data_IF_087035937942
#
_entry.id   IF_087035937942
#
_cell.length_a   1.000
_cell.length_b   1.000
_cell.length_c   1.000
_cell.angle_alpha   90.00
_cell.angle_beta   90.00
_cell.angle_gamma   90.00
#
_symmetry.space_group_name_H-M   'P 1'
#
loop_
_entity.id
_entity.type
_entity.pdbx_description
1 polymer ?
#
# COMPACT_ATOMS: atom_id res chain seq x y z
N UNK A 1 -16.94 32.68 -3.15
CA UNK A 1 -16.40 31.98 -1.73
C UNK A 1 -16.61 30.63 -1.70
N UNK A 2 -15.98 29.75 -1.51
CA UNK A 2 -16.71 28.42 -0.85
C UNK A 2 -16.69 28.80 0.69
N UNK A 3 -17.78 27.75 0.90
CA UNK A 3 -18.49 28.47 2.42
C UNK A 3 -17.36 27.67 3.57
N UNK A 4 -17.03 28.48 4.38
CA UNK A 4 -15.52 28.19 5.52
C UNK A 4 -16.65 27.37 6.74
N UNK A 5 -16.29 26.73 7.62
CA UNK A 5 -16.94 25.86 7.90
C UNK A 5 -16.76 26.50 9.51
N UNK A 6 -17.16 27.27 10.12
CA UNK A 6 -16.37 27.71 11.17
C UNK A 6 -15.77 27.09 12.77
N UNK A 7 -16.35 25.92 12.64
CA UNK A 7 -16.22 24.82 13.68
C UNK A 7 -14.76 23.93 13.07
N UNK A 8 -14.63 24.02 11.77
CA UNK A 8 -13.26 23.43 11.30
C UNK A 8 -11.77 23.91 12.05
N UNK A 9 -11.34 23.33 12.87
CA UNK A 9 -10.29 23.63 13.07
C UNK A 9 -9.27 23.59 12.69
N UNK A 10 -8.87 22.29 11.50
CA UNK A 10 -7.47 22.17 10.94
C UNK A 10 -7.49 23.01 9.55
N UNK A 11 -8.55 23.33 9.30
CA UNK A 11 -8.75 24.06 7.26
C UNK A 11 -10.01 25.35 7.55
N UNK A 12 -9.87 25.80 6.36
CA UNK A 12 -11.01 26.24 6.04
C UNK A 12 -11.87 26.19 4.83
N UNK A 13 -11.59 24.41 4.43
CA UNK A 13 -12.72 24.05 4.31
C UNK A 13 -13.89 23.62 4.52
N UNK A 14 -14.82 23.45 3.84
CA UNK A 14 -16.27 23.04 4.40
C UNK A 14 -16.45 21.24 3.59
N UNK A 15 -17.07 20.75 4.72
CA UNK A 15 -17.46 19.07 4.39
C UNK A 15 -17.51 18.56 2.89
N UNK A 16 -17.48 19.08 2.04
CA UNK A 16 -18.20 18.99 0.51
C UNK A 16 -16.43 19.07 0.06
N UNK A 17 -15.73 20.14 -0.27
CA UNK A 17 -14.36 20.26 -0.33
C UNK A 17 -13.19 19.79 0.54
N UNK A 18 -13.79 19.18 1.85
CA UNK A 18 -13.00 18.13 2.94
C UNK A 18 -12.97 16.86 1.99
N UNK A 19 -14.30 16.48 1.41
CA UNK A 19 -13.99 15.01 1.04
C UNK A 19 -13.42 14.64 0.11
N UNK A 20 -12.96 15.67 -0.70
CA UNK A 20 -12.33 15.43 -2.24
C UNK A 20 -11.02 15.33 -1.98
N UNK A 21 -10.15 15.74 -1.15
CA UNK A 21 -8.77 15.13 -0.22
C UNK A 21 -8.55 13.78 0.39
N UNK A 22 -9.80 12.90 0.25
CA UNK A 22 -9.90 12.12 1.67
C UNK A 22 -9.16 10.51 0.72
N UNK A 23 -9.66 10.41 -0.17
CA UNK A 23 -9.15 9.43 -1.18
C UNK A 23 -7.76 9.26 -1.00
N UNK A 24 -7.34 8.11 -0.77
CA UNK A 24 -5.98 7.44 -0.37
C UNK A 24 -4.39 7.52 -1.44
N UNK A 25 -5.50 7.94 -2.79
CA UNK A 25 -5.15 8.06 -4.28
C UNK A 25 -5.28 9.32 -5.29
N UNK A 26 -5.04 9.79 -6.18
CA UNK A 26 -5.35 10.60 -7.13
C UNK A 26 -5.08 10.52 -8.64
N UNK A 27 -5.18 10.70 -9.43
CA UNK A 27 -4.64 10.94 -10.76
C UNK A 27 -3.20 12.36 -10.42
N UNK A 28 -2.33 12.37 -10.96
CA UNK A 28 -1.28 12.87 -10.87
C UNK A 28 -1.02 13.85 -12.94
N UNK A 29 -0.91 14.56 -12.96
CA UNK A 29 -0.26 15.22 -14.38
C UNK A 29 1.49 15.20 -14.48
N UNK A 30 1.97 14.21 -13.15
CA UNK A 30 3.08 14.37 -13.00
C UNK A 30 3.70 15.88 -12.48
N UNK A 31 2.94 16.72 -12.08
CA UNK A 31 2.82 18.25 -11.26
C UNK A 31 2.71 17.45 -9.90
N UNK A 32 3.24 18.03 -8.99
CA UNK A 32 3.09 18.02 -7.89
C UNK A 32 1.81 19.13 -7.03
N UNK A 33 0.62 18.52 -6.49
CA UNK A 33 -0.73 19.14 -5.62
C UNK A 33 -0.25 20.04 -4.84
N UNK A 34 0.59 21.11 -5.02
CA UNK A 34 1.08 21.88 -3.83
C UNK A 34 0.09 22.79 -3.43
N UNK A 35 -0.99 23.30 -4.18
CA UNK A 35 -2.14 24.26 -3.62
C UNK A 35 -2.86 23.40 -2.86
N UNK A 36 -3.55 21.95 -3.39
CA UNK A 36 -3.92 21.34 -2.68
C UNK A 36 -3.72 20.97 -1.13
N UNK A 37 -2.49 20.34 -1.30
CA UNK A 37 -2.13 20.29 0.11
C UNK A 37 -1.63 21.43 1.06
N UNK A 38 -1.29 22.20 0.70
CA UNK A 38 -0.90 23.63 1.54
C UNK A 38 -2.50 24.15 1.37
N UNK A 39 -3.53 24.20 0.75
CA UNK A 39 -4.94 24.98 1.06
C UNK A 39 -5.79 23.82 1.99
N UNK A 40 -5.11 22.32 2.22
CA UNK A 40 -5.85 21.45 2.94
C UNK A 40 -5.33 21.33 4.68
N UNK A 41 -3.68 21.90 4.56
CA UNK A 41 -3.10 21.67 5.80
C UNK A 41 -2.73 22.83 6.42
N UNK A 42 -3.36 24.52 6.11
CA UNK A 42 -3.34 25.62 6.37
C UNK A 42 -4.71 26.29 6.46
N UNK A 43 -4.51 27.43 7.64
CA UNK A 43 -5.69 28.47 7.61
C UNK A 43 -4.84 29.93 6.68
N UNK A 44 -5.27 30.12 5.82
CA UNK A 44 -4.94 31.70 5.13
C UNK A 44 -4.86 32.82 6.22
N UNK A 45 -5.56 32.60 7.56
CA UNK A 45 -5.51 33.16 8.73
C UNK A 45 -5.85 32.48 10.44
N UNK A 46 -5.41 32.72 11.20
CA UNK A 46 -5.69 32.26 12.60
C UNK A 46 -6.57 32.71 13.67
N UNK A 47 -6.86 32.13 14.29
CA UNK A 47 -7.66 33.28 15.27
C UNK A 47 -6.94 34.31 15.86
N UNK A 48 -5.38 34.17 16.45
CA UNK A 48 -4.25 35.14 16.71
C UNK A 48 -3.97 36.14 16.09
N UNK A 49 -4.31 36.19 14.62
CA UNK A 49 -4.10 36.65 13.84
C UNK A 49 -3.34 36.72 12.75
N UNK A 50 -2.29 35.71 12.90
CA UNK A 50 -1.32 35.10 11.92
C UNK A 50 -1.56 34.04 10.75
N UNK A 51 -0.67 34.82 9.40
CA UNK A 51 -1.04 33.59 8.54
C UNK A 51 -0.07 32.71 8.38
N UNK A 52 -0.85 31.42 7.60
CA UNK A 52 -0.47 30.18 7.64
C UNK A 52 1.25 30.47 7.36
N UNK A 53 2.07 29.82 7.86
CA UNK A 53 3.56 29.92 7.92
C UNK A 53 4.20 28.33 6.99
N UNK A 54 4.45 28.21 6.20
CA UNK A 54 4.70 26.89 5.40
C UNK A 54 6.21 27.05 4.71
N UNK A 55 7.09 25.97 5.10
CA UNK A 55 7.90 25.65 4.56
C UNK A 55 7.61 24.72 3.23
N UNK A 56 8.67 25.06 2.37
CA UNK A 56 8.40 24.09 1.14
C UNK A 56 9.92 23.85 0.89
N UNK A 57 10.31 22.35 0.47
CA UNK A 57 11.72 22.07 0.07
C UNK A 57 11.77 21.21 -1.36
N UNK A 58 12.57 21.41 -2.22
CA UNK A 58 13.41 22.65 -2.11
C UNK A 58 12.37 23.97 -2.40
N UNK A 59 13.05 25.37 -1.95
CA UNK A 59 12.81 26.58 -1.69
C UNK A 59 12.49 26.53 -2.91
N UNK A 60 12.52 26.29 -4.31
CA UNK A 60 12.28 26.93 -5.33
C UNK A 60 10.82 26.11 -5.55
N UNK A 61 10.32 25.00 -4.90
CA UNK A 61 8.78 25.29 -5.37
C UNK A 61 7.93 26.17 -4.99
N UNK A 62 8.37 27.39 -4.22
CA UNK A 62 7.65 28.54 -3.87
C UNK A 62 7.15 28.95 -5.49
N UNK A 63 7.96 28.73 -6.75
CA UNK A 63 7.35 29.51 -8.04
C UNK A 63 6.41 29.01 -8.32
N UNK A 64 5.96 27.22 -7.71
CA UNK A 64 4.77 26.41 -8.94
C UNK A 64 3.49 26.30 -7.46
N UNK A 65 3.56 27.48 -6.64
CA UNK A 65 2.39 28.00 -5.79
C UNK A 65 1.66 28.98 -6.32
N UNK A 66 0.34 28.32 -6.77
CA UNK A 66 -0.63 29.35 -7.40
C UNK A 66 -0.89 30.87 -6.39
N UNK A 67 -0.64 31.96 -7.14
CA UNK A 67 -1.83 33.02 -5.99
C UNK A 67 -2.56 32.72 -5.43
N UNK A 68 -4.00 31.60 -5.74
CA UNK A 68 -4.82 31.39 -4.60
C UNK A 68 -4.55 30.16 -3.43
N UNK A 69 -3.51 29.59 -3.95
CA UNK A 69 -3.00 28.64 -2.81
C UNK A 69 -2.15 29.51 -1.82
N UNK A 70 -1.11 30.06 -2.22
CA UNK A 70 -0.64 31.47 -1.51
C UNK A 70 -1.13 32.19 -0.36
N UNK A 71 -2.60 33.30 -0.96
CA UNK A 71 -3.56 33.85 -0.42
C UNK A 71 -2.55 34.78 0.10
N UNK A 72 -3.06 35.40 1.70
CA UNK A 72 -1.56 35.82 2.60
C UNK A 72 -0.93 35.20 3.29
N UNK A 73 -0.78 33.81 3.16
CA UNK A 73 -0.13 32.56 3.87
C UNK A 73 1.68 32.92 3.35
N UNK A 74 2.66 32.78 4.54
CA UNK A 74 3.51 32.67 4.68
C UNK A 74 4.38 31.74 4.40
N UNK A 75 5.37 31.79 3.30
CA UNK A 75 6.60 30.88 2.55
C UNK A 75 7.88 31.19 3.20
N UNK A 76 8.59 30.30 4.50
CA UNK A 76 9.62 30.19 4.87
C UNK A 76 10.74 29.21 4.42
N UNK A 77 12.15 29.32 4.17
CA UNK A 77 12.93 28.55 4.28
C UNK A 77 12.53 27.53 5.63
N UNK A 78 13.05 26.14 4.75
CA UNK A 78 12.78 25.27 5.90
C UNK A 78 13.83 24.76 7.37
N UNK A 79 15.00 25.16 6.84
CA UNK A 79 16.33 25.53 7.53
C UNK A 79 16.73 27.00 8.44
N UNK A 80 15.86 27.81 7.61
CA UNK A 80 16.49 29.37 8.11
C UNK A 80 15.33 29.92 9.60
N UNK A 81 15.90 29.88 10.47
CA UNK A 81 14.91 31.50 10.88
C UNK A 81 13.50 30.30 12.32
N UNK A 82 13.45 31.06 12.93
CA UNK A 82 13.46 30.46 14.46
C UNK A 82 11.87 30.33 14.06
N UNK A 83 11.17 31.13 13.34
CA UNK A 83 9.41 31.42 13.38
C UNK A 83 8.61 30.07 13.52
N UNK A 84 7.29 29.76 14.23
CA UNK A 84 6.74 28.48 14.41
C UNK A 84 6.06 28.13 12.79
N UNK A 85 6.25 27.08 12.09
CA UNK A 85 5.35 26.42 10.95
C UNK A 85 4.37 25.71 11.05
N UNK A 86 3.44 25.76 10.60
CA UNK A 86 1.85 25.38 9.73
C UNK A 86 2.04 23.84 9.39
N UNK A 87 2.97 24.43 8.18
CA UNK A 87 2.95 22.57 7.20
C UNK A 87 4.11 22.96 6.73
N UNK A 88 4.87 21.92 6.29
CA UNK A 88 6.36 21.75 5.47
C UNK A 88 5.43 20.53 4.50
N UNK A 89 6.37 20.67 3.22
CA UNK A 89 6.49 20.13 2.01
C UNK A 89 7.56 19.72 1.46
N UNK A 90 7.89 18.74 1.17
CA UNK A 90 9.18 18.31 0.85
C UNK A 90 9.04 17.66 -0.01
N UNK A 91 9.57 18.04 -1.82
CA UNK A 91 9.81 17.17 -2.76
C UNK A 91 10.95 16.61 -2.79
N UNK A 92 11.07 14.55 -2.14
CA UNK A 92 12.29 14.28 -2.76
C UNK A 92 11.79 13.04 -3.76
N UNK A 93 11.07 13.46 -5.19
CA UNK A 93 11.42 12.75 -5.99
C UNK A 93 12.40 12.34 -6.99
N UNK A 94 13.44 13.36 -6.45
CA UNK A 94 14.76 13.35 -7.03
C UNK A 94 15.63 12.33 -6.70
N UNK A 95 15.79 11.51 -5.28
CA UNK A 95 16.16 10.08 -5.03
C UNK A 95 15.89 9.18 -5.73
N UNK A 96 17.08 8.55 -6.28
CA UNK A 96 16.59 8.04 -7.21
C UNK A 96 17.28 6.10 -6.62
N UNK A 97 17.37 6.22 -5.77
CA UNK A 97 18.43 4.96 -4.63
C UNK A 97 18.41 4.79 -3.57
N UNK A 98 18.43 3.46 -3.03
CA UNK A 98 18.52 3.59 -1.28
C UNK A 98 19.90 4.24 -1.16
N UNK A 99 21.68 3.96 -2.05
CA UNK A 99 22.46 4.30 -1.59
C UNK A 99 22.82 5.59 -1.57
N UNK A 100 21.57 6.54 -2.77
CA UNK A 100 21.15 7.97 -2.75
C UNK A 100 20.71 8.79 -1.51
N UNK A 101 19.58 8.01 -0.69
CA UNK A 101 19.28 7.97 0.60
C UNK A 101 20.34 8.01 1.89
N UNK A 102 21.13 6.86 1.74
CA UNK A 102 22.00 6.93 2.87
C UNK A 102 23.07 8.03 2.44
N UNK A 103 23.32 8.22 1.19
CA UNK A 103 24.71 9.42 0.92
C UNK A 103 23.92 10.59 1.52
N UNK A 104 22.62 10.95 1.55
CA UNK A 104 22.12 12.45 1.28
C UNK A 104 21.33 12.47 2.89
N UNK A 105 21.45 11.01 4.14
CA UNK A 105 20.86 11.22 5.02
C UNK A 105 21.22 11.70 6.40
N UNK A 106 22.41 12.55 6.60
CA UNK A 106 22.69 13.45 7.46
C UNK A 106 22.55 14.56 7.21
N UNK A 107 21.87 15.03 6.03
CA UNK A 107 21.48 16.47 5.47
C UNK A 107 20.04 16.04 5.70
N UNK A 108 19.20 14.95 5.31
CA UNK A 108 17.57 15.09 5.58
C UNK A 108 17.42 14.69 6.88
N UNK A 109 18.45 14.60 7.75
CA UNK A 109 18.06 14.40 9.70
C UNK A 109 17.99 16.04 10.08
N UNK A 110 19.07 16.66 9.77
CA UNK A 110 19.20 18.26 9.78
C UNK A 110 18.11 19.20 9.55
N UNK A 111 17.40 18.66 8.36
CA UNK A 111 15.85 19.30 7.74
C UNK A 111 15.30 18.72 8.90
N UNK A 112 14.71 17.52 9.14
CA UNK A 112 14.03 16.89 9.55
C UNK A 112 13.83 17.10 11.10
N UNK A 113 15.44 17.29 11.94
CA UNK A 113 15.40 17.77 12.82
C UNK A 113 14.93 19.73 13.38
N UNK A 114 15.19 20.07 11.98
CA UNK A 114 15.04 22.17 12.38
C UNK A 114 13.47 21.75 12.13
N UNK A 115 12.89 20.97 11.00
CA UNK A 115 11.26 20.63 10.91
C UNK A 115 10.52 20.32 12.24
N UNK A 116 11.26 19.17 12.65
CA UNK A 116 10.22 18.95 14.00
C UNK A 116 10.30 20.01 15.22
N UNK A 117 11.51 21.24 15.19
CA UNK A 117 11.51 21.84 16.53
C UNK A 117 10.63 23.30 15.72
N UNK A 118 10.17 23.24 14.55
CA UNK A 118 9.14 24.37 14.30
C UNK A 118 7.84 24.21 13.92
N UNK A 119 7.63 23.09 13.48
CA UNK A 119 6.59 22.75 12.85
C UNK A 119 5.68 22.72 14.68
N UNK A 120 4.48 23.18 14.76
CA UNK A 120 3.74 23.62 15.74
C UNK A 120 2.77 21.89 15.94
N UNK A 121 2.82 21.86 17.34
CA UNK A 121 1.87 20.18 17.67
C UNK A 121 0.34 20.67 17.62
N UNK A 122 -0.50 20.41 17.00
CA UNK A 122 -0.30 19.51 16.03
C UNK A 122 -0.17 19.44 14.13
N UNK A 123 0.49 20.29 13.85
CA UNK A 123 0.51 20.58 12.41
C UNK A 123 1.25 19.43 11.44
N UNK A 124 1.36 19.42 10.14
CA UNK A 124 1.45 18.14 9.22
C UNK A 124 2.87 18.27 8.30
N UNK A 125 2.99 17.51 7.74
CA UNK A 125 4.32 17.43 6.57
C UNK A 125 4.01 16.50 5.56
N UNK A 126 4.28 16.90 4.48
CA UNK A 126 4.22 15.86 3.19
C UNK A 126 5.43 15.89 2.82
N UNK A 127 5.80 14.29 2.65
CA UNK A 127 7.05 14.10 1.79
C UNK A 127 6.52 13.17 0.53
N UNK A 128 6.98 14.28 -0.27
CA UNK A 128 6.78 13.31 -2.10
C UNK A 128 8.06 12.60 -2.80
N UNK A 129 7.95 11.13 -2.28
CA UNK A 129 8.70 10.73 -3.51
C UNK A 129 8.42 9.28 -3.84
N UNK A 130 9.77 8.70 -4.60
CA UNK A 130 9.30 7.52 -5.42
C UNK A 130 10.25 6.13 -5.28
N UNK A 131 9.41 4.82 -5.02
CA UNK A 131 10.23 3.70 -4.89
C UNK A 131 10.91 3.59 -6.56
N UNK A 132 11.93 3.04 -5.99
CA UNK A 132 12.96 2.56 -7.44
C UNK A 132 13.44 0.95 -7.21
N UNK A 133 13.04 0.73 -8.54
CA UNK A 133 13.54 -1.20 -8.67
C UNK A 133 14.45 -1.27 -9.80
N UNK A 134 15.73 -2.25 -9.08
CA UNK A 134 16.79 -2.25 -9.80
C UNK A 134 17.47 -3.76 -9.86
N UNK A 135 17.05 -4.43 -10.55
CA UNK A 135 18.32 -5.41 -10.77
C UNK A 135 17.58 -6.81 -10.25
N UNK A 136 16.15 -7.00 -10.75
CA UNK A 136 14.93 -7.32 -9.95
C UNK A 136 14.96 -7.52 -8.36
N UNK A 137 15.11 -6.42 -7.90
CA UNK A 137 15.12 -6.17 -6.03
C UNK A 137 14.47 -4.55 -5.98
N UNK A 138 13.44 -4.43 -4.94
CA UNK A 138 13.06 -3.28 -5.20
C UNK A 138 13.53 -2.58 -4.13
N UNK A 139 13.69 -1.26 -4.44
CA UNK A 139 14.58 -0.43 -3.70
C UNK A 139 13.80 0.74 -2.90
N UNK A 140 12.68 0.52 -2.00
CA UNK A 140 11.88 0.87 -1.18
C UNK A 140 11.95 2.20 -0.51
N UNK A 141 12.57 2.89 -1.42
CA UNK A 141 12.84 4.44 -1.32
C UNK A 141 12.05 5.20 -0.22
N UNK A 142 10.23 4.66 -0.30
CA UNK A 142 9.29 5.54 0.05
C UNK A 142 9.57 5.22 1.73
N UNK A 143 9.73 3.67 1.70
CA UNK A 143 9.50 3.35 3.31
C UNK A 143 10.89 3.47 4.08
N UNK A 144 12.05 3.61 3.23
CA UNK A 144 13.35 3.47 3.85
C UNK A 144 13.37 5.15 4.26
N UNK A 145 12.84 6.34 3.49
CA UNK A 145 12.80 7.63 3.94
C UNK A 145 11.53 8.11 5.58
N UNK A 146 10.35 7.16 4.96
CA UNK A 146 9.63 6.73 6.07
C UNK A 146 9.82 6.35 7.16
N UNK A 147 11.05 5.36 7.48
CA UNK A 147 11.80 5.24 8.79
C UNK A 147 12.70 6.24 9.14
N UNK A 148 13.73 6.83 8.29
CA UNK A 148 13.93 8.08 8.98
C UNK A 148 13.04 9.29 9.71
N UNK A 149 11.77 9.74 9.09
CA UNK A 149 11.15 10.81 9.35
C UNK A 149 10.58 10.26 10.46
N UNK A 150 10.29 8.74 10.41
CA UNK A 150 9.38 8.55 12.05
C UNK A 150 10.43 8.55 13.19
N UNK A 151 11.56 9.11 13.38
CA UNK A 151 12.62 9.23 14.21
C UNK A 151 11.78 11.17 14.52
N UNK A 152 10.88 11.66 14.17
CA UNK A 152 11.30 12.78 14.42
C UNK A 152 9.49 13.53 14.45
N UNK A 153 8.89 12.37 13.60
CA UNK A 153 7.17 12.63 13.45
C UNK A 153 6.29 11.39 12.74
N UNK A 154 5.00 11.45 13.86
CA UNK A 154 4.08 10.63 13.72
C UNK A 154 3.87 10.25 12.26
N UNK A 155 4.02 9.16 11.32
CA UNK A 155 3.49 8.78 10.13
C UNK A 155 1.54 8.73 10.26
N UNK A 156 1.11 9.47 9.27
CA UNK A 156 -0.68 9.33 9.44
C UNK A 156 -1.04 8.70 7.96
N UNK A 157 -0.17 8.96 7.34
CA UNK A 157 -1.01 8.43 5.80
C UNK A 157 0.64 8.25 4.56
N UNK A 158 -0.43 7.65 3.70
CA UNK A 158 0.35 7.34 2.46
C UNK A 158 -0.49 7.60 1.52
N UNK A 159 -1.00 8.80 0.40
CA UNK A 159 -1.62 9.26 -0.83
C UNK A 159 -0.30 8.60 -1.80
N UNK A 160 -1.22 8.41 -2.87
CA UNK A 160 -0.77 7.51 -4.07
C UNK A 160 -0.91 8.39 -5.46
N UNK A 161 -0.19 9.45 -5.86
CA UNK A 161 -0.03 9.83 -7.16
C UNK A 161 -0.24 9.23 -8.39
N UNK A 162 -1.28 9.03 -9.04
CA UNK A 162 -0.97 7.96 -10.14
C UNK A 162 -0.90 9.11 -11.40
N UNK A 163 0.60 8.99 -11.81
CA UNK A 163 1.10 10.21 -12.95
C UNK A 163 0.59 9.57 -14.37
N UNK A 164 0.35 10.07 -14.74
CA UNK A 164 -0.50 9.57 -16.62
C UNK A 164 1.06 9.33 -17.40
N UNK A 165 1.14 8.18 -18.09
CA UNK A 165 2.13 8.28 -19.04
C UNK A 165 2.48 8.84 -20.00
N UNK A 166 3.25 10.02 -20.20
CA UNK A 166 3.21 10.77 -21.15
C UNK A 166 3.87 9.29 -22.60
N UNK A 167 2.93 9.46 -23.68
CA UNK A 167 3.14 8.72 -24.62
C UNK A 167 4.48 9.00 -25.36
N UNK A 168 5.63 8.60 -24.57
CA UNK A 168 6.34 8.29 -25.53
C UNK A 168 7.05 7.24 -26.29
N UNK A 169 5.87 7.05 -27.45
CA UNK A 169 6.17 6.65 -28.62
C UNK A 169 6.61 7.40 -29.89
N UNK A 170 8.40 7.80 -29.63
CA UNK A 170 8.84 7.67 -30.64
C UNK A 170 10.50 8.01 -30.17
N UNK A 171 11.04 6.86 -30.37
CA UNK A 171 12.32 7.08 -30.78
C UNK A 171 13.34 5.68 -30.28
N UNK A 172 14.21 5.02 -31.03
CA UNK A 172 14.48 3.79 -30.89
C UNK A 172 15.34 3.46 -30.01
N UNK A 173 16.00 2.48 -29.28
CA UNK A 173 17.00 1.06 -29.43
C UNK A 173 18.67 2.23 -28.49
N UNK A 174 18.94 1.41 -27.64
CA UNK A 174 20.22 0.52 -27.32
C UNK A 174 19.97 0.13 -26.43
N UNK A 175 20.61 -1.14 -25.94
CA UNK A 175 20.48 -2.31 -25.31
C UNK A 175 21.10 -2.17 -23.78
N UNK A 176 20.05 -2.40 -22.81
CA UNK A 176 20.70 -2.73 -21.59
C UNK A 176 19.21 -3.30 -21.12
N UNK A 177 18.58 -4.78 -20.65
CA UNK A 177 17.84 -5.27 -19.72
C UNK A 177 18.22 -4.87 -18.36
N UNK A 178 17.96 -3.61 -18.21
CA UNK A 178 18.01 -3.10 -16.82
C UNK A 178 16.28 -2.88 -16.49
N UNK A 179 15.70 -3.55 -16.14
CA UNK A 179 13.81 -3.18 -15.93
C UNK A 179 13.96 -1.82 -15.13
N UNK A 180 13.76 -0.81 -15.86
CA UNK A 180 13.36 0.57 -15.53
C UNK A 180 12.06 1.01 -15.97
N UNK A 181 10.77 0.83 -14.79
CA UNK A 181 9.74 1.16 -14.81
C UNK A 181 9.77 2.54 -15.39
N UNK A 182 8.71 2.76 -15.67
CA UNK A 182 8.14 4.35 -15.90
C UNK A 182 7.53 4.68 -15.22
N UNK A 183 8.28 5.12 -14.26
CA UNK A 183 7.84 5.44 -12.86
C UNK A 183 6.40 6.40 -12.67
N UNK A 184 5.37 6.12 -13.24
CA UNK A 184 4.23 6.89 -12.72
C UNK A 184 3.57 6.83 -11.70
N UNK A 185 4.17 6.30 -10.34
CA UNK A 185 3.73 6.51 -9.24
C UNK A 185 4.57 7.32 -7.98
N UNK A 186 3.73 8.62 -7.25
CA UNK A 186 4.17 9.21 -6.71
C UNK A 186 3.76 8.78 -5.00
N UNK A 187 4.28 8.75 -4.44
CA UNK A 187 4.34 8.39 -2.98
C UNK A 187 3.81 9.78 -2.21
N UNK A 188 2.75 10.27 -1.29
CA UNK A 188 3.09 11.31 -0.37
C UNK A 188 2.90 10.73 0.80
N UNK A 189 4.06 10.57 1.14
CA UNK A 189 3.84 10.35 3.12
C UNK A 189 3.61 11.59 3.67
N UNK A 190 2.48 10.87 4.86
CA UNK A 190 1.79 12.32 5.39
C UNK A 190 2.44 11.91 6.80
N UNK A 191 2.89 13.22 7.63
CA UNK A 191 3.33 13.16 9.18
C UNK A 191 2.49 14.05 9.73
N UNK A 192 2.69 14.14 10.99
CA UNK A 192 2.58 15.09 11.95
C UNK A 192 3.05 15.02 13.44
N UNK A 193 3.18 16.14 13.35
CA UNK A 193 4.32 16.61 15.01
C UNK A 193 3.49 16.81 16.10
N UNK A 194 3.40 15.64 16.25
CA UNK A 194 2.78 15.14 17.50
C UNK A 194 3.08 13.90 17.77
N UNK A 195 5.11 13.71 17.64
CA UNK A 195 5.72 12.62 18.41
C UNK A 195 5.83 13.07 19.57
N UNK A 196 5.62 11.65 20.81
CA UNK A 196 6.15 11.67 21.78
C UNK A 196 7.04 10.68 22.28
N UNK A 197 8.69 11.27 22.32
CA UNK A 197 10.10 10.43 22.30
C UNK A 197 9.82 8.89 23.09
N UNK A 198 8.60 8.74 24.51
CA UNK A 198 8.64 7.74 25.47
C UNK A 198 7.49 7.53 25.12
N UNK A 199 6.39 7.27 24.29
CA UNK A 199 5.35 6.15 24.39
C UNK A 199 5.80 4.57 24.10
N UNK A 200 6.81 4.27 24.19
CA UNK A 200 7.37 2.91 25.02
C UNK A 200 7.34 1.85 23.00
N UNK A 201 7.35 2.95 22.35
CA UNK A 201 7.29 2.44 20.65
C UNK A 201 8.67 2.30 20.31
N UNK A 202 9.45 1.25 20.99
CA UNK A 202 10.97 1.07 20.17
C UNK A 202 10.73 1.59 18.76
N UNK A 203 11.80 2.24 18.11
CA UNK A 203 12.11 2.28 16.81
C UNK A 203 11.92 0.83 16.60
N UNK A 204 10.97 0.28 15.36
CA UNK A 204 10.82 -0.84 14.59
C UNK A 204 12.77 -1.23 14.38
N UNK A 205 12.72 -2.75 14.82
CA UNK A 205 14.07 -2.95 13.74
C UNK A 205 14.09 -2.91 12.87
N UNK A 206 15.60 -2.56 12.40
CA UNK A 206 15.75 -3.02 10.67
C UNK A 206 15.04 -3.78 10.57
N UNK A 207 14.16 -4.51 9.31
CA UNK A 207 14.39 -5.57 8.89
C UNK A 207 15.41 -6.33 8.12
N UNK A 208 17.05 -7.33 8.91
CA UNK A 208 18.04 -7.20 8.49
C UNK A 208 18.32 -7.61 7.25
N UNK A 209 19.43 -6.65 6.45
CA UNK A 209 19.51 -6.06 5.12
C UNK A 209 20.20 -7.65 5.13
N UNK A 210 19.58 -8.69 4.37
CA UNK A 210 20.83 -10.01 4.55
C UNK A 210 21.28 -9.61 2.87
N UNK A 211 22.74 -9.92 2.68
CA UNK A 211 23.58 -9.87 1.69
C UNK A 211 22.50 -10.82 0.49
N UNK A 212 22.10 -10.24 -0.61
CA UNK A 212 21.30 -10.94 -1.58
C UNK A 212 22.15 -11.61 -2.09
N UNK A 213 21.62 -12.82 -2.95
CA UNK A 213 22.24 -13.98 -3.41
C UNK A 213 21.72 -13.32 -5.11
N UNK A 214 22.42 -12.96 -6.26
CA UNK A 214 22.45 -13.05 -7.47
C UNK A 214 21.44 -13.88 -7.62
N UNK A 215 19.78 -13.50 -8.46
CA UNK A 215 18.87 -14.65 -8.89
C UNK A 215 18.58 -13.94 -10.39
N UNK A 216 18.55 -14.48 -11.30
CA UNK A 216 18.67 -14.74 -12.88
C UNK A 216 17.00 -14.54 -12.94
N UNK A 217 16.48 -13.79 -13.30
CA UNK A 217 15.26 -13.36 -14.15
C UNK A 217 15.09 -13.91 -15.45
N UNK A 218 13.49 -14.49 -15.61
CA UNK A 218 12.98 -14.09 -17.13
C UNK A 218 12.79 -13.24 -18.08
N UNK A 219 13.02 -13.22 -18.80
CA UNK A 219 12.42 -11.88 -19.94
C UNK A 219 10.43 -12.09 -19.93
N UNK A 220 10.36 -10.94 -18.67
CA UNK A 220 8.89 -11.05 -19.22
C UNK A 220 8.46 -10.06 -18.90
N UNK A 221 7.15 -9.43 -19.04
CA UNK A 221 6.65 -8.23 -19.89
C UNK A 221 5.86 -7.41 -18.67
N UNK A 222 6.38 -7.05 -17.18
CA UNK A 222 5.62 -6.84 -16.36
C UNK A 222 6.22 -5.12 -16.15
N UNK A 223 4.80 -4.11 -15.81
CA UNK A 223 5.31 -2.56 -15.90
C UNK A 223 5.05 -2.43 -14.46
N UNK A 224 5.57 -1.61 -13.34
CA UNK A 224 4.97 -0.64 -12.35
C UNK A 224 4.28 0.22 -13.15
N UNK A 225 3.05 0.26 -12.21
CA UNK A 225 1.89 1.39 -12.27
C UNK A 225 0.62 1.57 -11.74
N UNK A 226 -0.70 1.92 -11.76
CA UNK A 226 -1.52 1.95 -11.57
C UNK A 226 -2.60 1.66 -12.60
N UNK A 227 -3.69 1.18 -12.08
CA UNK A 227 -5.13 1.26 -12.51
C UNK A 227 -6.60 1.36 -11.73
N UNK A 228 -7.04 1.36 -12.56
CA UNK A 228 -8.59 1.46 -12.25
C UNK A 228 -9.43 0.13 -12.58
N UNK A 229 -10.50 -0.47 -11.68
CA UNK A 229 -10.90 -1.71 -12.17
C UNK A 229 -12.19 -1.73 -11.12
N UNK A 230 -13.02 -2.20 -11.94
CA UNK A 230 -14.29 -1.74 -11.40
C UNK A 230 -14.95 -2.89 -11.72
N UNK A 231 -15.20 -3.75 -10.42
CA UNK A 231 -16.23 -5.07 -10.63
C UNK A 231 -17.25 -4.85 -11.20
N UNK A 232 -18.13 -5.28 -11.74
CA UNK A 232 -19.47 -5.62 -11.99
C UNK A 232 -20.81 -5.87 -10.35
N UNK A 233 -21.61 -5.26 -10.53
CA UNK A 233 -22.12 -5.27 -9.05
C UNK A 233 -22.23 -6.91 -9.03
N UNK A 234 -22.38 -6.95 -7.74
CA UNK A 234 -22.55 -8.53 -7.16
C UNK A 234 -23.88 -8.85 -6.79
N UNK A 235 -24.35 -9.93 -6.97
CA UNK A 235 -25.44 -10.92 -6.00
C UNK A 235 -25.15 -10.52 -4.26
N UNK A 236 -26.53 -10.26 -3.84
CA UNK A 236 -26.82 -10.01 -2.35
C UNK A 236 -25.96 -11.31 -1.81
N UNK A 237 -25.85 -12.19 -2.32
CA UNK A 237 -25.57 -13.64 -1.69
C UNK A 237 -23.78 -13.82 -1.71
N UNK A 238 -23.10 -13.25 -2.58
CA UNK A 238 -21.58 -12.87 -2.73
C UNK A 238 -21.41 -12.01 -1.30
N UNK A 239 -22.00 -11.29 -1.22
CA UNK A 239 -21.72 -9.81 -0.34
C UNK A 239 -21.67 -10.16 1.20
N UNK A 240 -22.03 -11.21 1.54
CA UNK A 240 -21.86 -11.91 2.82
C UNK A 240 -20.40 -12.07 3.57
N UNK A 241 -19.26 -11.93 2.48
CA UNK A 241 -18.11 -12.55 2.99
C UNK A 241 -17.07 -11.25 3.02
N UNK A 242 -16.42 -10.89 4.34
CA UNK A 242 -15.60 -10.05 4.13
C UNK A 242 -14.08 -10.42 3.39
N UNK A 243 -13.51 -8.90 2.75
CA UNK A 243 -12.47 -8.74 1.85
C UNK A 243 -12.25 -9.61 0.77
N UNK A 244 -12.81 -10.11 0.03
CA UNK A 244 -12.75 -10.53 -1.49
C UNK A 244 -12.35 -9.49 -2.64
N UNK A 245 -11.14 -9.81 -3.36
CA UNK A 245 -10.45 -8.79 -4.15
C UNK A 245 -11.31 -9.69 -6.00
N UNK A 246 -11.75 -8.85 -6.20
CA UNK A 246 -12.80 -9.61 -7.61
C UNK A 246 -12.09 -10.54 -8.46
N UNK A 247 -12.79 -11.25 -8.91
CA UNK A 247 -12.75 -12.57 -9.53
C UNK A 247 -11.98 -11.74 -11.25
N UNK A 248 -13.32 -10.95 -11.58
CA UNK A 248 -12.28 -10.44 -12.60
C UNK A 248 -11.18 -9.44 -12.71
N UNK A 249 -11.05 -8.94 -11.53
CA UNK A 249 -9.54 -8.68 -11.57
C UNK A 249 -8.68 -9.29 -11.34
N UNK A 250 -8.35 -10.70 -10.89
CA UNK A 250 -7.65 -12.14 -10.56
C UNK A 250 -7.55 -12.74 -12.07
N UNK A 251 -8.72 -12.68 -12.36
CA UNK A 251 -8.64 -13.17 -14.30
C UNK A 251 -7.80 -12.33 -15.14
N UNK A 252 -7.65 -11.23 -14.86
CA UNK A 252 -6.35 -10.93 -15.99
C UNK A 252 -5.34 -10.59 -15.33
N UNK A 253 -4.75 -11.04 -13.78
CA UNK A 253 -3.77 -11.71 -13.81
C UNK A 253 -3.30 -13.00 -14.19
N UNK A 254 -4.32 -14.14 -13.67
CA UNK A 254 -4.18 -15.20 -14.77
C UNK A 254 -3.57 -15.61 -15.83
N UNK A 255 -4.33 -14.56 -16.69
CA UNK A 255 -4.20 -14.42 -18.35
C UNK A 255 -2.80 -13.66 -18.60
N UNK A 256 -2.51 -13.11 -17.82
CA UNK A 256 -1.34 -12.70 -18.04
C UNK A 256 -0.21 -13.41 -17.48
N UNK A 257 -0.37 -14.38 -16.78
CA UNK A 257 0.77 -15.13 -16.46
C UNK A 257 0.81 -16.38 -16.67
N UNK A 258 -0.27 -17.10 -16.94
CA UNK A 258 -0.54 -18.35 -17.67
C UNK A 258 -0.94 -18.45 -18.99
N UNK A 259 -0.49 -20.00 -19.18
CA UNK A 259 -1.36 -20.03 -20.43
C UNK A 259 -2.93 -20.98 -19.70
N UNK A 260 -3.42 -21.48 -21.00
CA UNK A 260 -4.86 -22.66 -20.94
C UNK A 260 -4.20 -23.97 -19.98
N UNK A 261 -5.15 -24.33 -19.42
CA UNK A 261 -4.65 -25.68 -18.72
C UNK A 261 -3.70 -25.64 -17.43
N UNK A 262 -2.85 -24.64 -17.39
CA UNK A 262 -2.00 -24.10 -16.19
C UNK A 262 -2.46 -24.16 -14.98
N UNK A 263 -2.10 -24.17 -14.01
CA UNK A 263 -2.64 -24.66 -12.47
C UNK A 263 -2.12 -23.26 -12.11
N UNK A 264 -3.07 -22.61 -11.39
CA UNK A 264 -2.83 -20.97 -10.84
C UNK A 264 -3.23 -21.39 -9.14
N UNK A 265 -2.59 -21.07 -7.92
CA UNK A 265 -2.41 -21.18 -6.66
C UNK A 265 -2.98 -20.13 -5.44
N UNK A 266 -3.85 -20.42 -4.66
CA UNK A 266 -3.80 -19.50 -3.71
C UNK A 266 -3.89 -20.36 -2.21
N UNK A 267 -2.69 -19.86 -1.56
CA UNK A 267 -1.77 -20.37 -0.35
C UNK A 267 -3.51 -20.11 0.99
N UNK A 268 -4.22 -19.14 0.70
CA UNK A 268 -5.00 -18.57 1.87
C UNK A 268 -6.24 -18.22 0.99
N UNK A 269 -7.12 -19.29 0.38
CA UNK A 269 -8.03 -19.51 -0.87
C UNK A 269 -9.31 -18.63 -0.11
N UNK A 270 -9.54 -18.65 1.11
CA UNK A 270 -10.96 -18.19 1.63
C UNK A 270 -11.89 -18.95 0.99
N UNK A 271 -12.93 -18.00 0.63
CA UNK A 271 -14.55 -18.47 -0.01
C UNK A 271 -13.88 -18.78 -2.01
N UNK A 272 -11.96 -18.85 -2.31
CA UNK A 272 -12.25 -19.16 -3.62
C UNK A 272 -12.08 -18.60 -4.75
N UNK A 273 -12.32 -16.85 -4.24
CA UNK A 273 -12.49 -16.33 -5.26
C UNK A 273 -11.33 -16.39 -6.63
N UNK A 274 -9.83 -16.35 -6.06
CA UNK A 274 -8.93 -16.92 -7.35
C UNK A 274 -9.48 -18.28 -8.09
N UNK A 275 -9.33 -19.05 -7.57
CA UNK A 275 -9.93 -20.71 -7.65
C UNK A 275 -11.04 -20.84 -8.86
N UNK A 276 -12.25 -19.77 -8.85
CA UNK A 276 -13.18 -19.52 -9.57
C UNK A 276 -13.07 -18.53 -10.73
N UNK A 277 -12.25 -17.82 -10.44
CA UNK A 277 -11.56 -16.33 -11.95
C UNK A 277 -10.54 -17.67 -12.65
N UNK A 278 -9.47 -18.53 -12.14
CA UNK A 278 -8.83 -19.49 -12.49
C UNK A 278 -9.82 -20.43 -13.59
N UNK A 279 -10.74 -20.85 -13.15
CA UNK A 279 -11.79 -21.60 -13.72
C UNK A 279 -12.32 -21.32 -15.36
N UNK A 280 -12.87 -19.78 -15.07
CA UNK A 280 -13.69 -18.91 -15.76
C UNK A 280 -12.97 -18.35 -17.00
N UNK A 281 -11.38 -18.36 -16.87
CA UNK A 281 -10.52 -18.23 -17.83
C UNK A 281 -9.66 -19.88 -18.56
N UNK A 282 -10.38 -20.77 -18.55
CA UNK A 282 -9.94 -22.25 -18.70
C UNK A 282 -8.44 -22.54 -18.13
N UNK A 283 -8.44 -22.07 -16.06
CA UNK A 283 -6.81 -22.83 -16.11
C UNK A 283 -7.82 -23.57 -14.97
N UNK A 284 -6.73 -24.57 -15.01
CA UNK A 284 -6.77 -25.32 -13.07
C UNK A 284 -6.33 -24.28 -12.19
N UNK A 285 -6.87 -24.61 -11.41
CA UNK A 285 -6.87 -24.28 -9.94
C UNK A 285 -6.84 -24.95 -8.23
N UNK A 286 -5.74 -24.89 -7.75
CA UNK A 286 -5.65 -25.25 -6.34
C UNK A 286 -5.31 -24.45 -5.07
N UNK A 287 -5.96 -24.82 -3.90
CA UNK A 287 -5.34 -23.97 -2.86
C UNK A 287 -5.69 -24.60 -1.67
N UNK A 288 -5.30 -24.25 -0.44
CA UNK A 288 -5.02 -23.99 0.49
C UNK A 288 -6.24 -23.18 1.49
N UNK A 289 -7.20 -23.30 2.15
CA UNK A 289 -8.00 -22.57 3.71
C UNK A 289 -8.23 -23.35 4.70
N UNK A 290 -7.98 -22.51 5.69
CA UNK A 290 -8.08 -23.07 7.45
C UNK A 290 -9.65 -23.03 7.91
N UNK A 291 -10.39 -22.30 7.71
CA UNK A 291 -11.61 -21.85 8.03
C UNK A 291 -12.51 -22.72 7.16
N UNK A 292 -13.07 -24.10 8.00
CA UNK A 292 -14.30 -25.06 7.29
C UNK A 292 -15.54 -24.31 6.44
N UNK A 293 -15.73 -23.30 7.18
CA UNK A 293 -17.13 -22.46 6.65
C UNK A 293 -16.96 -21.95 5.40
N UNK A 294 -15.45 -21.19 4.78
CA UNK A 294 -14.95 -20.24 3.72
C UNK A 294 -14.34 -22.01 2.77
N UNK A 295 -14.24 -22.94 3.26
CA UNK A 295 -14.02 -24.14 2.13
C UNK A 295 -15.36 -24.59 1.74
N UNK A 296 -16.31 -24.98 2.39
CA UNK A 296 -17.56 -24.67 2.27
C UNK A 296 -18.09 -24.01 1.08
N UNK A 297 -17.98 -22.71 1.23
CA UNK A 297 -19.06 -21.36 0.93
C UNK A 297 -17.77 -21.54 -1.22
N UNK A 298 -16.46 -22.16 -0.71
CA UNK A 298 -15.56 -21.90 -1.95
C UNK A 298 -16.50 -23.29 -3.13
N UNK A 299 -16.46 -24.31 -2.18
CA UNK A 299 -17.06 -25.58 -2.72
C UNK A 299 -18.60 -25.68 -3.92
N UNK A 300 -18.99 -24.63 -2.88
CA UNK A 300 -20.70 -24.45 -3.61
C UNK A 300 -20.06 -23.46 -4.61
N UNK A 301 -19.22 -22.62 -4.95
CA UNK A 301 -19.34 -22.06 -6.14
C UNK A 301 -18.27 -22.39 -7.46
N UNK A 302 -18.06 -23.59 -7.24
CA UNK A 302 -17.14 -24.18 -8.11
C UNK A 302 -17.64 -25.46 -8.43
N UNK A 303 -19.25 -26.30 -8.11
CA UNK A 303 -19.62 -27.50 -8.27
C UNK A 303 -19.17 -28.72 -8.35
N UNK A 304 -18.07 -28.73 -7.33
CA UNK A 304 -17.80 -30.02 -8.03
C UNK A 304 -16.51 -30.63 -9.30
N UNK A 305 -16.25 -28.98 -9.50
CA UNK A 305 -15.27 -28.83 -10.83
C UNK A 305 -14.14 -30.31 -10.74
N UNK A 306 -13.56 -30.85 -11.67
CA UNK A 306 -12.59 -31.44 -11.55
C UNK A 306 -11.17 -31.04 -12.01
N UNK A 307 -11.60 -29.85 -11.99
CA UNK A 307 -10.33 -28.49 -12.69
C UNK A 307 -9.77 -27.88 -10.89
N UNK A 308 -10.49 -28.05 -10.10
CA UNK A 308 -10.34 -27.35 -8.99
C UNK A 308 -10.09 -28.47 -7.71
N UNK A 309 -8.92 -28.42 -7.07
CA UNK A 309 -8.66 -28.69 -5.95
C UNK A 309 -8.14 -27.77 -4.85
N UNK A 310 -9.24 -27.94 -3.31
CA UNK A 310 -8.65 -27.03 -2.67
C UNK A 310 -9.33 -28.12 -1.08
N UNK A 311 -7.59 -27.65 -0.69
CA UNK A 311 -7.37 -28.80 0.68
C UNK A 311 -7.99 -27.75 1.71
N UNK A 312 -8.79 -28.39 2.69
CA UNK A 312 -8.96 -27.71 4.35
C UNK A 312 -7.68 -28.37 4.56
N UNK A 313 -7.14 -26.87 5.12
CA UNK A 313 -5.86 -26.94 6.01
C UNK A 313 -5.13 -25.25 6.72
N UNK A 314 -3.92 -25.59 6.97
CA UNK A 314 -2.73 -24.77 7.31
C UNK A 314 -2.16 -24.79 5.97
N UNK A 315 -1.44 -23.36 5.71
CA UNK A 315 -0.69 -23.71 4.38
C UNK A 315 0.56 -23.52 4.96
N UNK A 316 1.08 -23.42 6.22
CA UNK A 316 1.98 -23.74 6.46
C UNK A 316 2.53 -25.04 6.77
N UNK A 317 1.56 -26.23 6.13
CA UNK A 317 2.02 -27.41 6.36
C UNK A 317 1.60 -27.93 4.82
N UNK A 318 2.28 -27.30 3.66
CA UNK A 318 1.78 -27.26 2.42
C UNK A 318 2.19 -28.33 1.58
N UNK A 319 3.53 -28.84 2.47
CA UNK A 319 4.43 -29.95 2.25
C UNK A 319 3.38 -31.31 2.56
N UNK A 320 2.87 -31.71 2.83
CA UNK A 320 2.27 -32.49 3.85
C UNK A 320 0.72 -33.11 2.66
N UNK A 321 0.39 -32.41 1.99
CA UNK A 321 -1.07 -32.12 1.23
C UNK A 321 -0.71 -33.05 0.14
N UNK A 322 -0.61 -34.20 -0.40
CA UNK A 322 -0.75 -35.17 -1.47
C UNK A 322 -1.40 -34.54 -2.72
N UNK A 323 -2.70 -34.18 -2.12
CA UNK A 323 -3.72 -33.78 -3.35
C UNK A 323 -3.28 -32.94 -4.07
N UNK A 324 -2.27 -31.53 -3.28
CA UNK A 324 -1.69 -30.21 -4.17
C UNK A 324 -0.85 -30.92 -5.60
N UNK A 325 -1.29 -30.23 -6.81
CA UNK A 325 -0.44 -30.35 -7.64
C UNK A 325 1.26 -30.53 -7.86
N UNK A 326 1.98 -31.00 -8.04
CA UNK A 326 3.73 -31.21 -7.82
C UNK A 326 4.17 -30.20 -8.03
N UNK A 327 3.64 -29.26 -9.36
CA UNK A 327 4.18 -27.98 -9.71
C UNK A 327 2.90 -26.80 -10.20
N UNK A 328 3.35 -25.99 -9.79
CA UNK A 328 2.28 -24.51 -9.88
C UNK A 328 2.79 -23.92 -11.11
N UNK A 329 1.81 -23.21 -11.75
CA UNK A 329 2.21 -21.87 -12.76
C UNK A 329 2.53 -20.50 -12.47
N UNK A 330 1.35 -20.09 -11.27
CA UNK A 330 1.04 -19.22 -11.35
C UNK A 330 0.42 -19.14 -9.95
N UNK A 331 1.18 -17.78 -8.87
CA UNK A 331 0.34 -17.88 -7.31
C UNK A 331 -0.54 -16.86 -7.03
N UNK A 332 -1.35 -16.81 -6.93
CA UNK A 332 -2.16 -15.07 -6.60
C UNK A 332 -3.14 -15.42 -5.23
N UNK A 333 -2.96 -14.04 -4.58
CA UNK A 333 -3.57 -14.75 -3.21
C UNK A 333 -3.33 -13.18 -2.50
N UNK A 334 -3.98 -12.95 -1.15
CA UNK A 334 -4.34 -11.87 -0.30
C UNK A 334 -4.15 -12.48 1.00
N UNK A 335 -2.76 -12.33 1.43
CA UNK A 335 -2.54 -12.27 2.97
C UNK A 335 -3.83 -11.84 3.78
N UNK A 336 -4.12 -12.04 4.80
CA UNK A 336 -4.71 -11.47 6.33
C UNK A 336 -3.93 -10.19 6.42
N UNK A 337 -5.45 -9.25 7.13
CA UNK A 337 -4.45 -8.18 6.98
C UNK A 337 -4.02 -8.26 8.73
N UNK A 338 -3.17 -8.86 9.01
CA UNK A 338 -2.85 -9.30 10.79
C UNK A 338 -4.00 -8.80 11.37
N UNK A 339 -4.12 -9.25 12.65
CA UNK A 339 -4.96 -9.05 13.47
C UNK A 339 -6.11 -7.85 13.56
N UNK A 340 -6.49 -7.31 12.49
CA UNK A 340 -6.88 -5.86 12.34
C UNK A 340 -8.44 -5.76 12.32
N UNK A 341 -9.22 -7.55 12.04
CA UNK A 341 -10.45 -7.87 12.15
C UNK A 341 -10.60 -7.86 14.17
N UNK A 342 -9.86 -8.10 14.44
CA UNK A 342 -10.15 -8.11 15.80
C UNK A 342 -10.04 -7.06 17.12
N UNK A 343 -9.78 -5.31 16.17
CA UNK A 343 -9.49 -4.35 16.86
C UNK A 343 -11.12 -4.27 17.48
N UNK A 344 -11.20 -3.59 18.25
CA UNK A 344 -12.66 -3.17 18.76
C UNK A 344 -13.01 -1.83 18.19
N UNK A 345 -14.21 -1.46 17.49
CA UNK A 345 -14.88 -0.10 17.33
C UNK A 345 -14.80 0.24 15.78
N UNK A 346 -14.89 -1.04 14.48
CA UNK A 346 -15.16 -0.65 13.43
C UNK A 346 -16.44 -0.68 12.87
N UNK A 347 -16.74 0.40 13.04
CA UNK A 347 -18.63 0.72 12.47
C UNK A 347 -19.40 -1.11 12.13
N UNK A 348 -18.23 -1.42 11.46
CA UNK A 348 -18.69 -2.69 10.43
C UNK A 348 -18.49 -3.94 11.68
N UNK A 349 -18.12 -3.97 12.41
CA UNK A 349 -18.09 -5.11 13.48
C UNK A 349 -19.46 -4.52 14.57
N UNK A 350 -20.05 -3.70 14.69
CA UNK A 350 -21.19 -3.10 15.24
C UNK A 350 -22.81 -3.86 13.99
N UNK A 351 -22.13 -3.66 12.88
CA UNK A 351 -23.54 -3.62 11.72
C UNK A 351 -23.34 -5.85 11.33
N UNK A 352 -22.36 -5.79 11.08
CA UNK A 352 -22.12 -7.55 11.03
C UNK A 352 -22.32 -8.01 11.75
N UNK A 353 -22.52 -7.97 13.45
CA UNK A 353 -22.73 -8.02 14.54
C UNK A 353 -24.47 -8.40 14.53
N UNK A 354 -25.18 -7.40 14.17
CA UNK A 354 -26.47 -7.21 13.59
C UNK A 354 -26.66 -7.83 12.69
N UNK A 355 -26.00 -8.38 11.59
CA UNK A 355 -26.59 -9.38 10.38
C UNK A 355 -26.51 -10.32 10.33
N UNK A 356 -25.58 -10.90 11.83
CA UNK A 356 -25.04 -12.52 11.89
C UNK A 356 -23.75 -13.04 11.46
N UNK A 357 -23.36 -12.00 10.52
CA UNK A 357 -22.12 -12.22 10.03
C UNK A 357 -20.74 -12.34 10.67
N UNK A 358 -19.90 -13.21 10.44
CA UNK A 358 -18.49 -13.40 11.48
C UNK A 358 -17.67 -12.08 11.73
N UNK A 359 -17.12 -11.88 12.46
CA UNK A 359 -16.40 -10.35 12.91
C UNK A 359 -15.33 -10.49 12.43
N UNK A 360 -14.67 -11.40 12.31
CA UNK A 360 -13.16 -12.04 11.74
C UNK A 360 -13.05 -13.37 11.49
N UNK A 361 -11.92 -13.69 11.02
CA UNK A 361 -11.65 -14.99 9.77
C UNK A 361 -11.58 -16.11 10.47
N UNK A 362 -11.22 -16.38 11.96
CA UNK A 362 -11.75 -17.88 12.85
C UNK A 362 -11.20 -17.52 14.12
N UNK A 363 -11.97 -18.48 14.72
CA UNK A 363 -10.84 -18.51 16.27
C UNK A 363 -10.10 -19.94 16.19
N UNK A 364 -10.04 -20.13 15.16
CA UNK A 364 -8.53 -20.99 15.08
C UNK A 364 -7.16 -20.51 15.81
N UNK A 365 -6.53 -21.11 16.89
CA UNK A 365 -5.43 -20.45 16.95
C UNK A 365 -4.46 -20.49 15.59
N UNK A 366 -4.44 -21.41 14.61
CA UNK A 366 -3.55 -21.18 13.51
C UNK A 366 -3.35 -20.18 12.61
N UNK A 367 -4.94 -19.45 12.59
CA UNK A 367 -5.12 -18.03 12.14
C UNK A 367 -4.00 -17.07 12.08
N UNK A 368 -3.46 -16.69 11.00
CA UNK A 368 -2.55 -15.50 10.90
C UNK A 368 -2.99 -14.43 10.92
N UNK A 369 -5.11 -14.04 11.16
CA UNK A 369 -5.44 -13.14 11.52
C UNK A 369 -5.18 -13.46 13.34
N UNK A 370 -5.02 -14.51 13.71
CA UNK A 370 -5.01 -14.30 14.79
C UNK A 370 -3.79 -13.85 15.92
N UNK A 371 -2.71 -13.57 15.40
CA UNK A 371 -1.44 -13.69 15.57
C UNK A 371 -1.14 -11.88 16.32
N UNK A 372 -0.93 -11.59 17.23
CA UNK A 372 -0.89 -10.43 17.94
C UNK A 372 0.65 -9.67 17.80
N UNK A 373 1.90 -10.07 17.29
CA UNK A 373 3.37 -9.92 17.84
C UNK A 373 3.22 -9.73 15.54
N UNK A 374 3.87 -8.54 15.28
CA UNK A 374 3.45 -8.07 13.80
C UNK A 374 4.83 -9.38 13.45
N UNK A 375 6.12 -8.56 13.83
CA UNK A 375 7.27 -9.73 13.44
C UNK A 375 6.91 -10.91 13.52
N UNK A 376 6.08 -11.95 14.22
CA UNK A 376 5.71 -13.19 14.23
C UNK A 376 5.00 -13.45 13.03
N UNK A 377 4.10 -12.41 12.98
CA UNK A 377 2.74 -13.02 11.69
C UNK A 377 3.61 -12.46 10.60
N UNK A 378 4.61 -11.51 10.61
CA UNK A 378 5.57 -11.56 9.46
C UNK A 378 6.11 -13.02 8.74
N UNK A 379 7.35 -13.55 9.97
CA UNK A 379 7.83 -15.02 10.07
C UNK A 379 7.19 -15.83 9.15
N UNK A 380 5.69 -16.20 9.89
CA UNK A 380 4.61 -17.16 9.54
C UNK A 380 4.06 -16.99 7.85
N UNK A 381 4.19 -15.83 7.85
CA UNK A 381 3.63 -15.30 6.55
C UNK A 381 4.62 -15.66 5.03
N UNK A 382 5.64 -15.28 5.41
CA UNK A 382 7.28 -15.68 4.59
C UNK A 382 7.23 -17.07 4.66
N UNK A 383 7.17 -17.85 5.71
CA UNK A 383 7.11 -19.27 5.45
C UNK A 383 6.25 -19.37 4.54
N UNK A 384 4.95 -19.61 4.36
CA UNK A 384 3.71 -19.34 3.76
C UNK A 384 4.62 -19.28 2.04
N UNK A 385 4.94 -18.52 2.22
CA UNK A 385 5.00 -17.87 0.72
C UNK A 385 6.46 -18.50 -0.25
N UNK A 386 7.76 -19.19 1.14
CA UNK A 386 8.45 -20.04 1.14
C UNK A 386 7.94 -21.69 0.37
N UNK A 387 7.30 -21.88 1.03
CA UNK A 387 6.56 -23.12 1.02
C UNK A 387 6.00 -22.62 -1.15
N UNK A 388 5.17 -22.03 -1.27
CA UNK A 388 4.42 -21.66 -2.52
C UNK A 388 5.40 -21.59 -3.16
N UNK A 389 6.50 -20.95 -3.23
CA UNK A 389 8.00 -20.68 -3.74
C UNK A 389 8.77 -22.06 -4.68
N UNK A 390 8.67 -22.72 -3.25
CA UNK A 390 9.22 -24.41 -3.93
C UNK A 390 8.28 -24.49 -4.68
N UNK A 391 6.83 -24.75 -4.73
CA UNK A 391 6.42 -25.31 -5.49
C UNK A 391 5.76 -24.85 -6.98
N UNK A 392 6.20 -23.62 -7.10
CA UNK A 392 5.85 -22.82 -8.50
C UNK A 392 7.00 -23.16 -9.42
N UNK A 393 7.01 -23.69 -10.87
CA UNK A 393 7.67 -24.06 -11.39
C UNK A 393 9.27 -22.62 -11.26
N UNK A 394 10.79 -22.87 -12.06
CA UNK A 394 11.16 -21.92 -12.26
C UNK A 394 10.93 -20.91 -13.84
N UNK A 395 11.11 -19.77 -13.31
CA UNK A 395 10.59 -18.59 -13.69
C UNK A 395 9.46 -18.14 -13.94
N UNK A 396 8.69 -18.59 -12.83
CA UNK A 396 7.01 -18.58 -12.75
C UNK A 396 6.34 -17.46 -11.99
N UNK A 397 5.49 -16.91 -12.00
CA UNK A 397 5.25 -16.11 -11.00
C UNK A 397 4.42 -15.91 -9.60
N UNK A 398 4.23 -15.17 -8.75
CA UNK A 398 3.67 -14.52 -7.96
C UNK A 398 3.19 -12.98 -7.66
N UNK A 399 1.82 -13.28 -7.41
CA UNK A 399 1.54 -11.96 -6.94
C UNK A 399 0.34 -11.68 -5.99
N UNK A 400 1.01 -10.50 -5.23
CA UNK A 400 0.40 -10.47 -3.66
C UNK A 400 -0.34 -9.22 -3.53
N UNK A 401 -2.07 -9.21 -3.54
CA UNK A 401 -2.61 -8.27 -3.50
C UNK A 401 -2.57 -7.82 -2.16
N UNK A 402 -2.31 -7.08 -1.81
CA UNK A 402 -1.61 -6.12 -0.09
C UNK A 402 -2.22 -5.55 0.11
N UNK A 403 -2.46 -4.64 1.19
CA UNK A 403 -2.51 -2.66 1.99
C UNK A 403 -1.63 -2.94 3.58
N UNK A 404 -1.08 -2.01 3.17
CA UNK A 404 -0.39 -1.51 4.47
C UNK A 404 -2.05 -1.12 5.70
N UNK A 405 -1.42 -1.64 6.95
CA UNK A 405 -2.24 -1.37 7.57
C UNK A 405 -2.11 -0.64 8.73
N UNK A 406 -3.63 0.12 8.88
CA UNK A 406 -3.61 1.39 10.04
C UNK A 406 -3.45 0.63 11.67
N UNK A 407 -3.26 0.69 12.55
CA UNK A 407 -3.45 0.36 13.63
C UNK A 407 -2.98 1.29 15.01
N UNK A 408 -3.69 1.73 15.92
CA UNK A 408 -3.90 2.40 16.82
C UNK A 408 -2.93 3.78 16.73
N UNK A 409 -3.21 4.54 15.32
CA UNK A 409 -2.38 5.40 15.11
C UNK A 409 -1.36 5.82 14.58
N UNK A 410 -0.58 4.73 14.15
CA UNK A 410 0.64 3.57 13.51
C UNK A 410 0.26 3.21 12.19
N UNK A 411 0.94 3.44 11.16
CA UNK A 411 1.30 2.50 9.58
C UNK A 411 2.27 1.87 10.16
N UNK A 412 1.68 0.44 9.04
CA UNK A 412 2.50 -0.50 9.49
C UNK A 412 2.60 -1.22 7.65
N UNK A 413 3.72 -1.09 6.98
CA UNK A 413 3.89 -0.89 5.39
C UNK A 413 4.30 -2.52 5.00
N UNK A 414 3.20 -3.43 5.65
CA UNK A 414 2.87 -4.49 5.52
C UNK A 414 3.37 -5.20 3.82
N UNK A 415 3.15 -4.56 2.98
CA UNK A 415 2.80 -4.56 1.57
C UNK A 415 4.53 -4.98 1.31
N UNK A 416 5.88 -3.64 1.87
CA UNK A 416 6.90 -3.57 1.89
C UNK A 416 8.00 -4.63 2.95
N UNK A 417 7.21 -4.56 3.98
CA UNK A 417 7.81 -5.66 4.74
C UNK A 417 8.39 -6.85 4.51
N UNK A 418 6.57 -7.33 3.38
CA UNK A 418 6.10 -8.53 2.74
C UNK A 418 7.90 -8.45 1.69
N UNK A 419 7.67 -7.29 0.72
CA UNK A 419 8.23 -7.63 -0.04
C UNK A 419 9.98 -7.26 0.07
N UNK A 420 10.66 -6.81 1.16
CA UNK A 420 11.85 -6.97 1.85
C UNK A 420 11.85 -8.24 2.32
N UNK A 421 11.18 -8.91 2.19
CA UNK A 421 11.59 -10.53 3.21
C UNK A 421 11.66 -11.36 1.78
N UNK A 422 10.68 -11.48 0.82
CA UNK A 422 10.45 -11.86 -0.12
C UNK A 422 11.64 -12.22 -1.21
N UNK A 423 11.92 -11.10 -1.54
CA UNK A 423 12.96 -10.84 -2.63
C UNK A 423 14.71 -11.61 -2.18
N UNK A 424 14.88 -12.15 -1.04
CA UNK A 424 16.03 -13.06 -0.60
C UNK A 424 15.97 -14.30 -0.97
N UNK A 425 14.91 -14.68 -1.82
CA UNK A 425 14.27 -16.01 -2.65
C UNK A 425 13.59 -15.47 -3.97
N UNK A 426 13.09 -14.70 -4.24
CA UNK A 426 12.42 -14.37 -5.39
C UNK A 426 12.68 -12.98 -6.16
N UNK A 427 12.53 -13.24 -7.29
CA UNK A 427 13.10 -11.54 -7.97
C UNK A 427 11.35 -11.08 -8.17
N UNK A 428 11.72 -9.61 -7.34
CA UNK A 428 11.09 -8.75 -7.58
C UNK A 428 10.37 -7.92 -9.07
N UNK A 429 9.56 -8.03 -9.83
CA UNK A 429 9.68 -7.58 -10.82
C UNK A 429 8.19 -6.63 -10.82
N UNK A 430 8.21 -6.20 -9.92
CA UNK A 430 7.25 -4.91 -10.25
C UNK A 430 6.21 -4.26 -8.78
N UNK A 431 5.79 -3.20 -9.16
CA UNK A 431 4.54 -2.41 -7.72
C UNK A 431 3.50 -1.99 -8.87
N UNK A 432 2.22 -2.82 -8.78
CA UNK A 432 1.22 -1.92 -9.28
C UNK A 432 0.02 -1.77 -8.35
N UNK A 433 -0.56 -0.51 -8.53
CA UNK A 433 -1.91 -0.22 -7.30
C UNK A 433 -3.32 -0.23 -8.08
N UNK A 434 -3.86 -1.16 -7.72
CA UNK A 434 -5.12 -1.39 -8.14
C UNK A 434 -6.10 -0.18 -6.76
N UNK A 435 -6.58 0.60 -7.87
CA UNK A 435 -6.98 1.56 -7.49
C UNK A 435 -8.52 1.52 -7.38
N UNK A 436 -9.37 2.00 -6.50
CA UNK A 436 -10.73 2.11 -6.31
C UNK A 436 -11.87 3.48 -6.17
N UNK A 437 -12.11 3.67 -7.40
CA UNK A 437 -12.69 5.35 -7.48
C UNK A 437 -14.51 5.00 -7.65
N UNK A 438 -15.13 4.07 -7.07
CA UNK A 438 -16.87 3.59 -6.76
C UNK A 438 -17.14 3.25 -5.24
N UNK A 439 -15.90 3.67 -4.64
CA UNK A 439 -16.14 3.44 -2.84
C UNK A 439 -16.88 5.04 -2.86
N UNK A 440 -17.76 4.75 -1.81
CA UNK A 440 -18.23 5.68 -0.98
C UNK A 440 -17.41 6.27 0.30
N UNK A 441 -17.14 7.95 -0.13
CA UNK A 441 -15.98 8.49 0.90
C UNK A 441 -16.85 8.82 1.97
N UNK A 442 -16.28 8.25 3.39
CA UNK A 442 -16.97 8.88 4.45
C UNK A 442 -15.51 10.06 5.29
N UNK A 443 -16.38 10.96 5.36
CA UNK A 443 -16.10 12.23 6.23
C UNK A 443 -14.71 12.23 7.08
N UNK A 444 -13.47 11.22 6.90
CA UNK A 444 -13.23 10.75 8.38
C UNK A 444 -12.39 11.91 9.03
N UNK A 445 -11.41 12.00 10.31
CA UNK A 445 -11.29 13.71 10.81
C UNK A 445 -11.67 14.38 10.64
N UNK A 446 -13.19 14.75 10.08
CA UNK A 446 -13.74 15.94 9.68
C UNK A 446 -13.47 17.02 10.67
N UNK A 447 -12.67 18.10 10.49
CA UNK A 447 -12.57 19.15 11.38
C UNK A 447 -10.98 18.69 12.57
N UNK A 448 -10.87 18.09 12.56
CA UNK A 448 -10.13 17.73 13.97
C UNK A 448 -8.66 17.19 13.05
N UNK A 449 -8.70 16.36 12.26
CA UNK A 449 -7.31 15.53 11.67
C UNK A 449 -7.21 15.05 10.44
N UNK A 450 -6.64 14.95 10.08
CA UNK A 450 -6.01 13.77 8.66
C UNK A 450 -6.43 12.51 8.76
N UNK A 451 -7.24 11.84 8.01
CA UNK A 451 -7.23 10.50 8.23
C UNK A 451 -7.92 10.28 6.84
N UNK A 452 -7.21 9.48 5.74
CA UNK A 452 -7.77 9.08 3.99
C UNK A 452 -8.49 7.73 4.74
N UNK A 453 -9.69 7.78 3.79
CA UNK A 453 -9.99 6.45 2.88
C UNK A 453 -8.93 5.30 1.95
N UNK A 454 -8.74 4.40 3.05
CA UNK A 454 -7.99 3.59 1.98
C UNK A 454 -8.63 2.80 0.47
N UNK A 455 -8.64 3.38 -0.59
CA UNK A 455 -9.09 3.07 -2.07
C UNK A 455 -7.98 2.42 -2.70
N UNK A 456 -7.24 2.15 -2.30
CA UNK A 456 -5.75 1.22 -2.84
C UNK A 456 -5.46 -0.12 -2.62
N UNK A 457 -5.16 -0.68 -3.57
CA UNK A 457 -4.11 -2.04 -2.74
C UNK A 457 -2.94 -1.92 -3.45
N UNK A 458 -1.94 -2.50 -2.94
CA UNK A 458 -0.62 -2.74 -3.47
C UNK A 458 -0.92 -4.00 -4.37
N UNK A 459 -0.16 -4.42 -5.40
CA UNK A 459 -0.67 -6.03 -6.28
C UNK A 459 1.18 -5.89 -6.22
N UNK A 460 1.94 -6.82 -5.57
CA UNK A 460 3.29 -6.59 -5.51
C UNK A 460 3.67 -8.09 -6.33
N UNK A 461 4.60 -8.37 -7.49
CA UNK A 461 4.56 -9.30 -7.83
C UNK A 461 6.22 -9.43 -8.32
N UNK A 462 6.15 -11.08 -7.89
CA UNK A 462 7.84 -11.78 -8.02
C UNK A 462 7.88 -12.69 -8.75
N UNK A 463 9.21 -13.07 -9.30
CA UNK A 463 9.26 -14.35 -10.04
C UNK A 463 10.20 -15.18 -9.43
N UNK A 464 9.78 -16.41 -9.24
CA UNK A 464 10.63 -18.07 -9.02
C UNK A 464 11.92 -17.87 -10.23
N UNK A 465 13.47 -17.62 -9.54
CA UNK A 465 14.49 -17.71 -9.92
C UNK A 465 14.14 -19.05 -10.96
N UNK A 466 15.13 -18.93 -12.08
CA UNK A 466 15.62 -20.24 -13.04
C UNK A 466 16.23 -21.67 -12.63
#
# INVERSE_FOLDING_TARGET
>A
MPAVDPKNRMNDLDSRTWLQFQKSWFLSDNTLPLDDFIRFFTKSEYPDGHCGRIALYPVTLQTQVSARAAGKRQFVDALAGSSPLDYAFIDLRDLSSLEELEARASELEKLFAALGNRLQAPAYLTVACRNWHKNGRSESVAWALARLLRKYFNQKDEKIGCASLVDTDAQEQEQTPTWQPANNIIYFLQFRNDFVPDNGGKPRPDVAKKEAVPLQAGTGAFRDGWFIHKPPPRSKQVLLHPAKFPEDLVQKFIETFTEADEWVFDPMAGTGSSLVAALEVNRRACGIELNPEFVDIARTRYADSKRIVLVQGDARDARSYADLPPQLDYCITSPPYWDMLRMRGAETQAKRKAAGLQRWYSDDPHDLGNIAEYDRFLDLLEDVYRLTAERLRPGRYMTIIVKNVKKKGEIYPLSWDIADRLQNFLIFCGEQFWCQDDQRLAPFGYRYAWVSNTFHHYCLTFQKPL
#
